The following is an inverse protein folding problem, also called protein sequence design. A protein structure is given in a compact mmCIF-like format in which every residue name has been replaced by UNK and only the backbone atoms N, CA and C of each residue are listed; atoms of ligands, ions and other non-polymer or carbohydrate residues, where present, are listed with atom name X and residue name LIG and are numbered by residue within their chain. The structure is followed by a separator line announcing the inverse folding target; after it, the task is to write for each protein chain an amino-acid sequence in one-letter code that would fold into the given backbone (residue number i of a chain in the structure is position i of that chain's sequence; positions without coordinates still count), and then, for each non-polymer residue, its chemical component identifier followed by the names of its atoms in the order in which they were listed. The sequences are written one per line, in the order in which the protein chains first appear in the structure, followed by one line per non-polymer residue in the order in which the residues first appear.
data_IF_151987220000
#
_entry.id   IF_151987220000
#
_cell.length_a   1.000
_cell.length_b   1.000
_cell.length_c   1.000
_cell.angle_alpha   90.00
_cell.angle_beta   90.00
_cell.angle_gamma   90.00
#
_symmetry.space_group_name_H-M   'P 1'
#
loop_
_entity.id
_entity.type
_entity.pdbx_description
1 polymer ?
#
# COMPACT_ATOMS: atom_id res chain seq x y z
N UNK A 1 -24.20 -33.92 7.43
CA UNK A 1 -23.32 -32.89 7.55
C UNK A 1 -23.55 -31.74 8.75
N UNK A 2 -22.74 -31.29 9.51
CA UNK A 2 -23.54 -30.62 11.06
C UNK A 2 -23.21 -28.93 10.02
N UNK A 3 -24.58 -28.46 10.39
CA UNK A 3 -24.19 -27.31 10.01
C UNK A 3 -23.33 -26.10 10.73
N UNK A 4 -22.06 -25.88 9.75
CA UNK A 4 -20.93 -25.05 10.14
C UNK A 4 -21.61 -23.88 11.24
N UNK A 5 -21.41 -24.00 12.32
CA UNK A 5 -21.81 -22.92 13.36
C UNK A 5 -21.25 -21.66 12.51
N UNK A 6 -21.78 -20.79 11.94
CA UNK A 6 -21.22 -19.42 11.77
C UNK A 6 -20.78 -18.43 12.59
N UNK A 7 -19.42 -18.63 12.88
CA UNK A 7 -18.64 -17.91 13.55
C UNK A 7 -18.66 -16.78 13.57
N UNK A 8 -19.71 -15.50 13.57
CA UNK A 8 -19.94 -14.53 13.62
C UNK A 8 -18.87 -13.60 14.38
N UNK A 9 -17.67 -13.06 13.96
CA UNK A 9 -17.15 -12.20 14.91
C UNK A 9 -18.58 -11.18 15.74
N UNK A 10 -18.52 -11.24 16.84
CA UNK A 10 -19.95 -10.09 17.81
C UNK A 10 -19.18 -8.95 18.17
N UNK A 11 -19.85 -7.70 17.54
CA UNK A 11 -19.19 -6.89 18.10
C UNK A 11 -19.17 -6.29 19.17
N UNK A 12 -18.39 -5.88 20.36
CA UNK A 12 -18.64 -5.03 22.00
C UNK A 12 -19.59 -4.41 21.91
N UNK A 13 -20.61 -4.83 22.73
CA UNK A 13 -21.97 -4.28 23.35
C UNK A 13 -21.37 -2.69 23.76
N UNK A 14 -22.75 -1.52 23.14
CA UNK A 14 -22.21 -0.33 23.64
C UNK A 14 -21.08 0.81 22.85
N UNK A 15 -21.00 0.24 21.36
CA UNK A 15 -20.60 1.28 20.47
C UNK A 15 -21.57 0.96 19.44
N UNK A 16 -21.80 2.37 18.94
CA UNK A 16 -22.80 2.43 18.07
C UNK A 16 -22.06 2.44 16.90
N UNK A 17 -22.44 2.01 15.51
CA UNK A 17 -21.94 1.95 14.32
C UNK A 17 -22.07 3.00 13.56
N UNK A 18 -21.31 3.99 13.05
CA UNK A 18 -21.49 5.10 12.43
C UNK A 18 -22.63 4.71 11.20
N UNK A 19 -23.22 5.92 10.41
CA UNK A 19 -23.82 5.81 9.50
C UNK A 19 -23.17 5.43 8.39
N UNK A 20 -23.56 4.23 7.22
CA UNK A 20 -22.90 4.40 6.05
C UNK A 20 -23.65 5.32 5.23
N UNK A 21 -22.18 5.26 4.03
CA UNK A 21 -23.49 5.91 3.38
C UNK A 21 -24.06 5.50 2.28
N UNK A 22 -25.17 6.08 1.54
CA UNK A 22 -26.27 5.86 0.51
C UNK A 22 -26.17 5.28 -0.49
N UNK A 23 -25.11 5.60 -0.61
CA UNK A 23 -24.54 5.27 -2.78
C UNK A 23 -23.61 4.40 -2.64
N UNK A 24 -24.38 2.91 -2.96
CA UNK A 24 -23.38 1.98 -2.83
C UNK A 24 -22.94 1.31 -4.31
N UNK A 25 -22.51 1.02 -4.35
CA UNK A 25 -21.72 0.46 -5.53
C UNK A 25 -22.58 -0.39 -6.50
N UNK A 26 -23.52 0.03 -7.92
CA UNK A 26 -24.71 -0.72 -8.11
C UNK A 26 -23.58 -2.05 -8.98
N UNK A 27 -23.26 -1.81 -9.53
CA UNK A 27 -22.27 -3.57 -10.21
C UNK A 27 -22.63 -4.55 -9.31
N UNK A 28 -22.20 -4.16 -7.31
CA UNK A 28 -22.65 -5.24 -6.60
C UNK A 28 -23.30 -5.96 -6.25
N UNK A 29 -24.40 -5.21 -6.92
CA UNK A 29 -26.29 -6.15 -6.80
C UNK A 29 -26.18 -6.46 -8.33
N UNK A 30 -25.89 -6.05 -9.37
CA UNK A 30 -25.76 -6.98 -10.56
C UNK A 30 -24.91 -8.20 -10.91
N UNK A 31 -24.03 -8.78 -9.99
CA UNK A 31 -23.04 -9.54 -9.91
C UNK A 31 -23.84 -10.73 -10.04
N UNK A 32 -23.81 -12.19 -10.58
CA UNK A 32 -24.49 -13.27 -10.49
C UNK A 32 -24.03 -14.04 -8.98
N UNK A 33 -24.72 -13.99 -8.15
CA UNK A 33 -24.33 -15.10 -6.65
C UNK A 33 -23.70 -16.31 -6.99
N UNK A 34 -24.11 -16.55 -8.11
CA UNK A 34 -23.57 -18.00 -8.24
C UNK A 34 -22.36 -18.25 -8.63
N UNK A 35 -21.58 -17.47 -9.38
CA UNK A 35 -20.54 -17.43 -9.85
C UNK A 35 -19.53 -16.07 -9.12
N UNK A 36 -19.19 -16.18 -8.22
CA UNK A 36 -18.10 -15.49 -7.18
C UNK A 36 -17.32 -14.78 -8.14
N UNK A 37 -16.43 -13.39 -8.59
CA UNK A 37 -15.37 -13.31 -9.27
C UNK A 37 -14.61 -13.87 -8.69
N UNK A 38 -13.71 -14.27 -9.83
CA UNK A 38 -12.33 -15.42 -9.41
C UNK A 38 -10.84 -14.20 -8.43
N UNK A 39 -10.25 -15.37 -7.31
CA UNK A 39 -9.51 -14.67 -7.00
C UNK A 39 -8.52 -14.64 -7.24
N UNK A 40 -7.46 -14.19 -7.71
CA UNK A 40 -6.03 -14.02 -7.78
C UNK A 40 -5.05 -14.12 -6.92
N UNK A 41 -4.15 -14.92 -6.99
CA UNK A 41 -3.18 -14.59 -5.96
C UNK A 41 -1.82 -14.02 -6.60
N UNK A 42 -0.98 -12.96 -5.84
CA UNK A 42 0.52 -12.24 -6.17
C UNK A 42 1.33 -12.52 -4.97
N UNK A 43 1.77 -12.35 -5.20
CA UNK A 43 3.50 -12.41 -4.05
C UNK A 43 4.23 -10.78 -4.47
N UNK A 44 3.80 -10.41 -3.33
CA UNK A 44 4.40 -9.13 -3.18
C UNK A 44 5.64 -9.37 -1.94
N UNK A 45 6.63 -8.87 -2.65
CA UNK A 45 7.49 -8.73 -1.29
C UNK A 45 8.07 -7.46 -0.85
N UNK A 46 7.64 -7.08 -0.13
CA UNK A 46 8.22 -5.69 1.16
C UNK A 46 9.18 -5.94 2.47
N UNK A 47 11.03 -5.10 2.81
CA UNK A 47 11.46 -5.46 2.95
C UNK A 47 12.17 -6.67 3.44
N UNK A 48 12.16 -7.34 2.32
CA UNK A 48 12.76 -9.18 1.96
C UNK A 48 11.23 -9.89 2.24
N UNK A 49 10.51 -9.79 2.88
CA UNK A 49 9.52 -10.74 3.31
C UNK A 49 8.34 -11.19 1.94
N UNK A 50 8.40 -11.82 1.70
CA UNK A 50 7.42 -12.14 0.54
C UNK A 50 6.03 -12.57 1.29
N UNK A 51 4.84 -12.01 0.69
CA UNK A 51 3.86 -12.40 1.22
C UNK A 51 2.71 -12.16 0.19
N UNK A 52 1.75 -13.40 0.07
CA UNK A 52 1.32 -13.98 -0.91
C UNK A 52 -0.06 -13.18 -0.62
N UNK A 53 -0.91 -12.47 -1.37
CA UNK A 53 -1.81 -11.79 -1.04
C UNK A 53 -2.58 -11.87 -2.62
N UNK A 54 -4.03 -12.66 -1.83
CA UNK A 54 -5.14 -12.99 -2.60
C UNK A 54 -6.21 -11.66 -3.49
N UNK A 55 -6.59 -11.63 -4.56
CA UNK A 55 -7.01 -10.33 -4.91
C UNK A 55 -7.83 -10.57 -5.42
N UNK A 56 -9.68 -9.74 -5.41
CA UNK A 56 -11.03 -9.50 -6.01
C UNK A 56 -10.72 -8.82 -6.51
N UNK A 57 -11.08 -8.63 -8.33
CA UNK A 57 -11.49 -7.53 -8.98
C UNK A 57 -12.67 -6.94 -9.25
N UNK A 58 -13.35 -6.03 -8.44
CA UNK A 58 -14.40 -5.43 -8.33
C UNK A 58 -14.32 -4.13 -9.42
N UNK A 59 -15.72 -4.09 -10.52
CA UNK A 59 -15.70 -3.02 -11.34
C UNK A 59 -16.82 -1.89 -10.19
N UNK A 60 -16.48 -0.22 -10.80
CA UNK A 60 -16.33 0.53 -10.10
C UNK A 60 -17.73 1.84 -11.48
N UNK A 61 -18.19 2.24 -10.37
CA UNK A 61 -19.18 3.20 -11.23
C UNK A 61 -18.04 3.93 -11.81
N UNK A 62 -18.45 4.75 -12.74
CA UNK A 62 -17.08 5.05 -13.53
C UNK A 62 -16.06 4.15 -14.38
N UNK A 63 -16.49 3.56 -14.81
CA UNK A 63 -15.24 2.34 -15.67
C UNK A 63 -13.95 1.94 -15.07
N UNK A 64 -14.00 2.49 -13.69
CA UNK A 64 -12.89 1.62 -12.78
C UNK A 64 -13.22 0.51 -12.44
N UNK A 65 -12.20 0.32 -11.51
CA UNK A 65 -11.70 -1.24 -10.71
C UNK A 65 -11.07 -0.76 -9.22
N UNK A 66 -11.84 -1.25 -8.41
CA UNK A 66 -11.26 -1.17 -6.98
C UNK A 66 -10.96 -2.90 -6.72
N UNK A 67 -10.12 -2.98 -5.92
CA UNK A 67 -9.40 -4.74 -5.43
C UNK A 67 -9.51 -4.77 -3.94
N UNK A 68 -10.15 -5.56 -4.08
CA UNK A 68 -10.42 -6.32 -2.16
C UNK A 68 -9.29 -7.66 -2.04
N UNK A 69 -8.33 -6.54 -0.94
CA UNK A 69 -7.12 -7.58 -0.60
C UNK A 69 -7.50 -8.57 0.50
N UNK A 70 -6.15 -9.87 0.30
CA UNK A 70 -6.47 -10.93 1.69
C UNK A 70 -5.13 -11.34 1.71
N UNK A 71 -4.79 -10.92 3.09
CA UNK A 71 -3.24 -11.82 3.11
C UNK A 71 -3.36 -13.33 3.25
N UNK A 72 -2.66 -14.05 2.76
CA UNK A 72 -2.46 -15.51 3.00
C UNK A 72 -2.11 -15.51 4.27
N UNK A 73 -1.20 -15.22 4.67
CA UNK A 73 -0.17 -15.66 5.45
C UNK A 73 -1.18 -15.51 7.06
N UNK A 74 -1.94 -14.32 7.60
CA UNK A 74 -2.74 -14.40 8.27
C UNK A 74 -4.59 -14.69 7.93
N UNK A 75 -4.47 -14.81 6.71
CA UNK A 75 -6.27 -14.79 6.41
C UNK A 75 -6.46 -13.33 6.62
N UNK A 76 -6.13 -11.97 6.79
CA UNK A 76 -6.88 -11.17 7.40
C UNK A 76 -7.25 -10.01 5.83
N UNK A 77 -8.49 -9.42 6.09
CA UNK A 77 -8.91 -9.12 4.51
C UNK A 77 -9.06 -7.24 4.79
N UNK A 78 -8.24 -7.00 3.95
CA UNK A 78 -8.52 -4.94 4.00
C UNK A 78 -9.93 -4.26 4.35
N UNK A 79 -9.64 -3.93 5.16
CA UNK A 79 -11.38 -3.56 5.58
C UNK A 79 -11.52 -2.34 4.48
N UNK A 80 -10.58 -1.26 4.57
CA UNK A 80 -10.18 0.38 3.60
C UNK A 80 -10.54 -0.37 1.99
N UNK A 81 -10.01 -1.63 1.87
CA UNK A 81 -10.26 -1.98 0.36
C UNK A 81 -11.84 -2.59 -0.06
N UNK A 82 -12.59 -3.16 1.46
CA UNK A 82 -13.44 -3.54 1.12
C UNK A 82 -14.63 -2.61 0.84
N UNK A 83 -14.20 -1.41 1.96
CA UNK A 83 -15.03 0.17 2.34
C UNK A 83 -14.79 0.91 0.97
N UNK A 84 -13.69 0.83 0.18
CA UNK A 84 -14.07 1.66 -1.56
C UNK A 84 -14.73 1.21 -2.13
N UNK A 85 -14.21 -0.38 -2.52
CA UNK A 85 -15.36 -1.40 -3.28
C UNK A 85 -16.85 -1.28 -3.25
N UNK A 86 -17.09 -0.97 -2.12
CA UNK A 86 -18.80 -0.83 -1.55
C UNK A 86 -19.28 0.43 -1.73
N UNK A 87 -18.35 1.40 -1.43
CA UNK A 87 -18.90 2.76 -1.53
C UNK A 87 -17.87 4.01 -2.31
N UNK A 88 -17.59 3.40 -3.52
CA UNK A 88 -16.53 4.23 -4.33
C UNK A 88 -17.07 6.07 -4.22
N UNK A 89 -17.98 6.39 -4.11
CA UNK A 89 -18.46 7.99 -4.18
C UNK A 89 -18.15 8.66 -2.99
N UNK A 90 -17.67 7.76 -1.66
CA UNK A 90 -17.70 8.10 -0.36
C UNK A 90 -16.40 9.02 0.26
N UNK A 91 -16.76 9.77 1.10
CA UNK A 91 -15.44 10.30 1.35
C UNK A 91 -14.48 9.69 2.32
N UNK A 92 -13.39 10.17 2.47
CA UNK A 92 -11.93 9.76 3.51
C UNK A 92 -12.60 9.52 4.63
N UNK A 93 -13.49 10.74 5.14
CA UNK A 93 -13.88 11.19 6.21
C UNK A 93 -14.81 9.50 7.28
N UNK A 94 -15.88 9.26 5.91
CA UNK A 94 -16.54 8.46 6.20
C UNK A 94 -15.90 7.10 6.49
N UNK A 95 -14.87 6.82 5.41
CA UNK A 95 -14.08 5.36 5.72
C UNK A 95 -13.18 5.51 6.92
N UNK A 96 -12.88 6.52 7.40
CA UNK A 96 -11.90 7.11 8.76
C UNK A 96 -12.78 6.53 9.96
N UNK A 97 -14.43 7.16 10.08
CA UNK A 97 -14.97 6.99 10.68
C UNK A 97 -16.03 5.50 10.96
N UNK A 98 -15.96 4.71 10.21
CA UNK A 98 -15.86 3.17 10.13
C UNK A 98 -15.19 2.41 10.56
N UNK A 99 -13.73 3.05 10.05
CA UNK A 99 -12.45 2.25 10.10
C UNK A 99 -12.02 2.53 11.79
N UNK A 100 -12.44 3.83 12.78
CA UNK A 100 -12.34 3.81 13.84
C UNK A 100 -13.43 3.12 14.81
N UNK A 101 -14.97 2.59 14.30
CA UNK A 101 -15.86 1.93 14.82
C UNK A 101 -15.68 0.73 14.88
N UNK A 102 -14.38 -0.52 13.86
CA UNK A 102 -14.27 -1.31 14.13
C UNK A 102 -13.20 -1.29 14.77
N UNK A 103 -11.94 -0.53 14.93
CA UNK A 103 -11.04 -0.46 16.41
C UNK A 103 -11.67 -0.91 17.42
N UNK A 104 -12.48 -0.02 17.60
CA UNK A 104 -13.63 -0.09 19.08
C UNK A 104 -14.20 -1.51 19.11
N UNK A 105 -14.90 -1.87 18.29
CA UNK A 105 -16.15 -2.89 18.68
C UNK A 105 -15.19 -4.09 18.48
N UNK A 106 -14.19 -4.38 18.22
CA UNK A 106 -13.94 -5.70 16.94
C UNK A 106 -12.13 -5.93 18.03
N UNK A 107 -11.90 -6.99 18.18
CA UNK A 107 -10.30 -7.47 18.29
C UNK A 107 -9.59 -7.48 16.78
N UNK A 108 -9.24 -6.72 16.91
CA UNK A 108 -7.96 -6.73 15.62
C UNK A 108 -6.38 -7.09 15.66
N UNK A 109 -6.61 -7.86 17.05
CA UNK A 109 -5.11 -8.27 17.24
C UNK A 109 -4.93 -9.67 16.05
N UNK A 110 -3.57 -9.64 16.18
CA UNK A 110 -3.17 -10.79 15.04
C UNK A 110 -3.53 -10.36 13.60
N UNK A 111 -4.43 -9.61 12.97
CA UNK A 111 -5.25 -9.35 11.70
C UNK A 111 -3.92 -8.65 11.10
N UNK A 112 -3.29 -7.59 11.33
CA UNK A 112 -2.00 -6.80 11.27
C UNK A 112 -0.79 -7.72 11.32
N UNK A 113 0.33 -8.11 10.74
CA UNK A 113 2.11 -8.28 11.30
C UNK A 113 2.08 -6.86 11.82
N UNK A 114 3.18 -7.23 12.73
CA UNK A 114 3.99 -5.88 13.59
C UNK A 114 5.06 -5.67 12.45
N UNK A 115 5.68 -4.30 12.36
CA UNK A 115 6.86 -4.47 11.58
C UNK A 115 7.10 -3.82 10.34
N UNK A 116 7.83 -3.18 10.19
CA UNK A 116 7.96 -2.60 8.32
C UNK A 116 7.47 -3.18 7.36
N UNK A 117 7.14 -4.67 7.32
CA UNK A 117 6.37 -5.32 6.30
C UNK A 117 4.91 -4.90 6.48
N UNK A 118 4.64 -4.09 7.13
CA UNK A 118 2.83 -3.56 7.25
C UNK A 118 2.80 -3.34 5.81
N UNK A 119 1.31 -4.05 5.59
CA UNK A 119 0.42 -3.55 4.49
C UNK A 119 -0.29 -2.03 4.97
N UNK A 120 -0.74 -1.39 3.96
CA UNK A 120 -1.00 -0.17 4.09
C UNK A 120 -2.65 -0.36 4.43
N UNK A 121 -3.10 0.53 4.99
CA UNK A 121 -4.81 0.33 5.41
C UNK A 121 -5.10 -0.66 6.99
N UNK A 122 -6.57 -0.45 7.07
CA UNK A 122 -6.93 -1.51 8.21
C UNK A 122 -7.08 -2.56 7.60
N UNK A 123 -7.12 -3.66 8.60
CA UNK A 123 -6.77 -5.33 8.31
C UNK A 123 -7.26 -6.31 9.33
N UNK A 124 -8.44 -6.84 9.03
CA UNK A 124 -9.43 -7.62 9.88
C UNK A 124 -9.24 -8.74 9.70
N UNK A 125 -9.59 -9.55 10.80
CA UNK A 125 -9.51 -11.34 10.72
C UNK A 125 -10.81 -11.84 9.87
N UNK A 126 -10.80 -13.17 8.94
CA UNK A 126 -11.37 -13.03 7.92
C UNK A 126 -13.33 -12.99 8.87
N UNK A 127 -13.66 -13.70 10.14
CA UNK A 127 -14.28 -13.26 10.28
C UNK A 127 -15.29 -12.03 10.49
N UNK A 128 -14.90 -11.08 11.05
CA UNK A 128 -15.08 -9.77 11.28
C UNK A 128 -15.10 -8.91 9.57
N UNK A 129 -14.50 -9.92 8.70
CA UNK A 129 -14.57 -9.42 7.24
C UNK A 129 -16.39 -9.89 7.02
N UNK A 130 -16.50 -10.60 7.44
CA UNK A 130 -17.65 -11.63 7.16
C UNK A 130 -18.68 -10.59 7.70
N UNK A 131 -18.48 -10.49 9.03
CA UNK A 131 -19.51 -9.76 9.50
C UNK A 131 -19.49 -8.11 8.64
N UNK A 132 -18.92 -7.37 8.58
CA UNK A 132 -18.77 -6.20 8.04
C UNK A 132 -19.77 -6.58 6.51
N UNK A 133 -19.49 -7.55 5.52
CA UNK A 133 -19.52 -8.05 4.27
C UNK A 133 -21.28 -7.60 4.01
N UNK A 134 -22.02 -8.32 5.42
CA UNK A 134 -23.53 -7.87 5.17
C UNK A 134 -23.69 -6.53 4.85
N UNK A 135 -23.17 -5.31 5.65
CA UNK A 135 -23.45 -4.33 5.76
C UNK A 135 -22.87 -3.68 4.13
N UNK A 136 -21.87 -4.09 3.67
CA UNK A 136 -21.42 -3.74 2.35
C UNK A 136 -22.02 -4.26 1.48
N UNK A 137 -23.10 -5.13 0.95
CA UNK A 137 -23.47 -5.80 -0.23
C UNK A 137 -22.39 -6.86 -0.31
N UNK A 138 -21.08 -7.38 0.55
CA UNK A 138 -20.25 -7.81 -0.38
C UNK A 138 -20.56 -9.43 0.09
N UNK A 139 -21.39 -9.87 0.78
CA UNK A 139 -21.97 -10.95 1.12
C UNK A 139 -21.54 -12.62 0.39
N UNK A 140 -21.36 -12.04 -0.74
CA UNK A 140 -21.27 -13.66 -1.98
C UNK A 140 -19.60 -13.38 -2.39
N UNK A 141 -19.10 -12.20 -2.24
CA UNK A 141 -17.80 -11.87 -2.70
C UNK A 141 -16.99 -12.60 -1.59
N UNK A 142 -17.21 -12.18 -0.41
CA UNK A 142 -16.30 -12.46 1.18
C UNK A 142 -15.57 -13.54 1.34
N UNK A 143 -16.97 -14.66 1.44
CA UNK A 143 -16.67 -16.05 1.91
C UNK A 143 -15.67 -16.57 0.65
N UNK A 144 -15.86 -16.20 -0.66
CA UNK A 144 -14.84 -16.84 -1.53
C UNK A 144 -13.42 -16.33 -1.51
N UNK A 145 -13.47 -15.38 -1.23
CA UNK A 145 -12.24 -14.72 -0.88
C UNK A 145 -11.29 -15.27 0.53
N UNK A 146 -12.36 -15.75 1.97
CA UNK A 146 -11.85 -16.23 2.86
C UNK A 146 -11.61 -17.75 2.72
N UNK A 147 -12.30 -18.33 1.58
CA UNK A 147 -12.18 -19.76 1.74
C UNK A 147 -10.98 -20.21 0.64
N UNK A 148 -10.47 -19.12 -0.17
CA UNK A 148 -9.89 -19.41 -1.41
C UNK A 148 -8.48 -19.86 -0.90
N UNK A 149 -7.68 -21.21 -1.16
CA UNK A 149 -6.00 -21.22 -1.04
C UNK A 149 -5.69 -21.42 -1.93
N UNK A 150 -4.22 -20.94 -2.03
CA UNK A 150 -3.73 -20.72 -3.38
C UNK A 150 -2.99 -21.94 -3.36
N UNK A 151 -2.96 -22.22 -4.95
CA UNK A 151 -2.79 -23.81 -5.67
C UNK A 151 -1.06 -24.04 -5.14
N UNK A 152 -0.47 -25.13 -4.08
CA UNK A 152 0.49 -25.52 -4.25
C UNK A 152 1.52 -25.46 -5.10
N UNK A 153 1.66 -25.75 -6.62
CA UNK A 153 2.21 -26.25 -7.53
C UNK A 153 2.04 -25.04 -8.50
N UNK A 154 1.54 -23.72 -7.40
CA UNK A 154 1.57 -22.78 -8.67
C UNK A 154 2.91 -21.77 -8.32
N UNK A 155 3.76 -21.24 -8.90
CA UNK A 155 4.90 -20.85 -9.00
C UNK A 155 4.73 -19.24 -9.24
N UNK A 156 3.89 -18.52 -8.09
CA UNK A 156 4.14 -16.75 -8.44
C UNK A 156 4.58 -16.25 -9.25
N UNK A 157 4.36 -15.49 -10.39
CA UNK A 157 4.95 -14.60 -11.03
C UNK A 157 5.35 -13.60 -9.83
N UNK A 158 6.81 -13.36 -9.43
CA UNK A 158 6.97 -12.30 -9.09
C UNK A 158 7.03 -11.21 -9.72
N UNK A 159 6.21 -10.16 -9.41
CA UNK A 159 6.47 -9.08 -10.39
C UNK A 159 7.71 -7.84 -10.61
N UNK A 160 8.23 -8.52 -11.58
CA UNK A 160 9.62 -7.73 -11.89
C UNK A 160 9.16 -6.08 -11.59
N UNK A 161 8.74 -5.39 -11.65
CA UNK A 161 8.30 -4.27 -11.45
C UNK A 161 8.01 -3.83 -9.98
N UNK A 162 8.13 -3.86 -8.85
CA UNK A 162 7.78 -3.93 -7.24
C UNK A 162 9.56 -3.03 -6.96
N UNK A 163 9.58 -2.08 -7.96
CA UNK A 163 10.13 -0.78 -7.37
C UNK A 163 10.06 -0.46 -5.58
N UNK A 164 11.04 -1.10 -4.59
CA UNK A 164 10.61 -0.71 -3.47
C UNK A 164 10.20 0.73 -3.39
N UNK A 165 8.71 0.60 -2.57
CA UNK A 165 8.05 1.56 -2.20
C UNK A 165 8.82 2.70 -1.27
N UNK A 166 9.25 3.45 -1.49
CA UNK A 166 9.77 4.39 -0.60
C UNK A 166 9.61 4.58 0.75
N UNK A 167 10.08 4.08 1.60
CA UNK A 167 9.94 4.36 3.00
C UNK A 167 9.96 5.97 3.49
N UNK A 168 8.69 6.52 3.33
CA UNK A 168 8.75 7.83 4.10
C UNK A 168 9.39 8.01 5.22
N UNK A 169 10.74 8.57 5.17
CA UNK A 169 11.56 9.65 6.11
C UNK A 169 11.06 10.93 5.75
N UNK A 170 10.82 12.40 6.33
CA UNK A 170 10.43 13.08 6.22
C UNK A 170 11.22 14.31 5.78
N UNK A 171 10.67 15.29 4.71
CA UNK A 171 11.32 16.84 4.13
C UNK A 171 12.40 16.67 3.41
N UNK A 172 11.64 16.28 1.70
CA UNK A 172 12.29 16.75 0.90
C UNK A 172 11.04 17.10 -0.01
N UNK A 173 11.23 18.99 -0.71
CA UNK A 173 10.36 19.45 -1.24
C UNK A 173 10.15 19.08 -2.55
N UNK A 174 9.87 19.29 -3.33
CA UNK A 174 8.90 18.96 -4.73
C UNK A 174 10.31 19.64 -6.22
N UNK A 175 10.46 18.32 -6.30
CA UNK A 175 11.00 18.20 -7.30
C UNK A 175 9.85 18.47 -9.09
N UNK A 176 10.05 19.00 -10.12
CA UNK A 176 9.35 19.33 -11.48
C UNK A 176 8.10 18.02 -11.69
N UNK A 177 7.22 17.98 -12.76
CA UNK A 177 6.90 17.00 -12.77
C UNK A 177 7.03 16.75 -13.95
N UNK A 178 7.15 15.46 -14.60
CA UNK A 178 7.46 15.02 -16.01
C UNK A 178 6.16 15.23 -17.19
N UNK A 179 6.74 15.77 -18.14
CA UNK A 179 6.11 16.27 -18.89
C UNK A 179 5.12 15.50 -19.88
N UNK A 180 4.49 15.47 -20.43
CA UNK A 180 3.24 14.64 -21.00
C UNK A 180 4.03 14.28 -22.60
N UNK A 181 4.15 13.06 -22.31
CA UNK A 181 4.25 12.11 -23.67
C UNK A 181 3.03 12.59 -24.23
N UNK A 182 4.51 12.83 -25.54
CA UNK A 182 3.53 13.57 -26.92
C UNK A 182 3.64 11.56 -27.95
N UNK A 183 2.63 11.39 -28.17
CA UNK A 183 2.14 10.22 -29.14
C UNK A 183 2.69 10.60 -30.23
N UNK A 184 3.74 9.73 -30.66
CA UNK A 184 5.03 10.22 -32.09
C UNK A 184 4.23 8.27 -32.68
N UNK A 185 4.21 8.64 -34.07
CA UNK A 185 3.62 7.65 -34.87
C UNK A 185 3.92 6.29 -35.39
N UNK A 186 3.14 5.53 -35.91
CA UNK A 186 3.85 4.58 -36.17
C UNK A 186 5.06 4.13 -37.28
N UNK A 187 5.74 3.31 -37.58
CA UNK A 187 6.03 2.79 -38.69
C UNK A 187 5.97 1.68 -39.30
N UNK A 188 5.12 1.23 -40.39
CA UNK A 188 5.32 0.11 -41.52
C UNK A 188 5.45 -1.23 -41.31
N UNK A 189 4.55 -2.22 -41.51
CA UNK A 189 4.36 -3.44 -41.74
C UNK A 189 5.55 -3.78 -43.22
N UNK A 190 5.80 -4.86 -42.94
CA UNK A 190 6.35 -5.41 -44.64
C UNK A 190 5.61 -6.46 -44.77
N UNK A 191 4.95 -6.49 -45.78
CA UNK A 191 4.57 -7.54 -47.05
C UNK A 191 4.36 -9.03 -46.91
N UNK A 192 3.55 -8.93 -47.38
CA UNK A 192 2.55 -10.42 -47.72
C UNK A 192 3.57 -11.12 -49.18
N UNK A 193 3.91 -12.27 -49.13
CA UNK A 193 4.20 -13.29 -50.05
C UNK A 193 3.28 -14.43 -50.09
N UNK A 194 3.26 -15.08 -51.44
CA UNK A 194 2.09 -15.40 -52.00
C UNK A 194 1.56 -16.70 -51.35
N UNK A 195 -0.07 -17.46 -51.49
CA UNK A 195 -0.27 -18.87 -50.93
C UNK A 195 -1.37 -19.25 -53.19
N UNK A 196 -0.40 -19.68 -53.18
CA UNK A 196 -0.85 -20.51 -54.69
C UNK A 196 -2.32 -21.39 -54.57
N UNK A 197 -3.14 -20.98 -55.09
CA UNK A 197 -4.27 -22.10 -55.99
C UNK A 197 -4.19 -22.67 -57.16
N UNK A 198 -4.81 -23.79 -57.47
CA UNK A 198 -6.17 -23.93 -58.00
C UNK A 198 -7.13 -25.05 -58.22
N UNK A 199 -8.00 -25.73 -58.36
CA UNK A 199 -9.71 -24.85 -59.29
C UNK A 199 -10.64 -25.74 -58.91
N UNK A 200 -11.71 -25.90 -59.46
CA UNK A 200 -13.24 -25.01 -58.88
C UNK A 200 -14.28 -25.93 -59.47
N UNK A 201 -15.07 -26.32 -58.86
CA UNK A 201 -16.64 -25.99 -59.17
C UNK A 201 -17.56 -24.72 -58.93
N UNK A 202 -18.97 -24.44 -60.02
CA UNK A 202 -19.66 -23.06 -59.88
C UNK A 202 -21.03 -23.55 -59.68
N UNK A 203 -21.59 -22.71 -59.22
CA UNK A 203 -23.32 -22.30 -59.85
C UNK A 203 -23.36 -20.79 -59.22
N UNK A 204 -23.90 -19.94 -60.60
CA UNK A 204 -24.69 -18.99 -60.71
C UNK A 204 -25.14 -18.29 -60.20
N UNK A 205 -25.95 -16.60 -60.53
CA UNK A 205 -26.20 -15.36 -60.28
C UNK A 205 -27.59 -15.29 -59.82
N UNK A 206 -28.61 -14.55 -59.85
CA UNK A 206 -27.73 -12.95 -59.69
C UNK A 206 -29.02 -12.66 -58.77
N UNK A 207 -29.24 -11.39 -58.52
CA UNK A 207 -29.39 -9.80 -58.81
C UNK A 207 -29.60 -8.88 -57.55
N UNK A 208 -28.65 -7.81 -57.98
CA UNK A 208 -28.49 -6.44 -57.56
C UNK A 208 -30.21 -5.35 -58.10
N UNK A 209 -30.37 -4.10 -57.60
CA UNK A 209 -29.50 -3.13 -57.69
C UNK A 209 -30.45 -1.75 -56.40
N UNK A 210 -29.62 -0.10 -56.73
CA UNK A 210 -29.09 -0.19 -55.75
C UNK A 210 -29.44 1.38 -55.25
N UNK A 211 -29.12 2.80 -55.09
CA UNK A 211 -28.06 2.65 -53.97
C UNK A 211 -28.54 4.46 -53.77
N UNK A 212 -27.71 5.14 -52.54
CA UNK A 212 -27.71 6.71 -52.71
C UNK A 212 -26.84 7.14 -51.13
N UNK A 213 -25.10 6.99 -51.25
CA UNK A 213 -24.40 7.98 -51.51
C UNK A 213 -23.83 9.09 -50.61
N UNK A 214 -22.90 9.24 -50.08
CA UNK A 214 -22.06 10.32 -50.47
C UNK A 214 -21.71 10.18 -48.52
N UNK A 215 -20.22 10.32 -47.99
CA UNK A 215 -19.31 11.15 -48.22
C UNK A 215 -18.91 12.52 -47.86
N UNK A 216 -18.25 12.72 -46.43
CA UNK A 216 -17.09 13.44 -46.19
C UNK A 216 -16.34 13.03 -45.00
N UNK A 217 -15.87 13.19 -44.62
CA UNK A 217 -14.66 13.63 -43.66
C UNK A 217 -14.86 15.03 -43.28
N UNK A 218 -14.69 15.96 -42.47
CA UNK A 218 -13.28 16.46 -42.14
C UNK A 218 -12.51 16.56 -40.22
N UNK A 219 -11.12 16.62 -40.71
CA UNK A 219 -10.35 17.04 -39.26
C UNK A 219 -10.90 18.17 -38.50
N UNK A 220 -10.05 17.82 -37.13
CA UNK A 220 -10.23 18.67 -36.21
C UNK A 220 -9.62 19.81 -35.87
N UNK A 221 -10.66 20.64 -35.13
CA UNK A 221 -10.27 21.87 -34.85
C UNK A 221 -9.47 22.51 -33.14
N UNK A 222 -8.99 23.07 -33.20
CA UNK A 222 -8.08 23.70 -32.32
C UNK A 222 -8.40 25.20 -31.50
N UNK A 223 -8.48 25.15 -29.91
CA UNK A 223 -8.43 26.49 -29.49
C UNK A 223 -8.45 26.17 -28.01
N UNK A 224 -7.86 26.63 -27.33
CA UNK A 224 -7.07 27.56 -26.85
C UNK A 224 -7.94 29.24 -25.93
N UNK A 225 -7.93 29.19 -24.87
CA UNK A 225 -8.41 30.67 -24.44
C UNK A 225 -9.52 30.72 -24.32
N UNK A 226 -10.36 31.25 -23.24
CA UNK A 226 -10.08 32.03 -21.67
C UNK A 226 -11.25 32.07 -20.75
N UNK A 227 -10.98 32.61 -19.82
CA UNK A 227 -11.61 33.78 -18.74
C UNK A 227 -12.87 33.06 -17.87
N UNK A 228 -12.73 33.29 -16.72
CA UNK A 228 -13.45 33.74 -16.28
C UNK A 228 -14.46 34.93 -16.01
N UNK A 229 -15.54 35.42 -15.30
CA UNK A 229 -15.78 36.17 -15.01
C UNK A 229 -17.18 35.81 -13.76
N UNK A 230 -17.70 36.76 -13.07
CA UNK A 230 -17.61 36.65 -11.93
C UNK A 230 -19.13 36.40 -11.01
N UNK A 231 -19.06 36.44 -9.52
CA UNK A 231 -19.98 36.33 -8.71
C UNK A 231 -21.04 37.56 -9.26
N UNK A 232 -22.62 37.27 -9.16
CA UNK A 232 -23.69 38.22 -8.98
C UNK A 232 -24.14 37.99 -7.51
N UNK A 233 -24.80 39.44 -7.01
CA UNK A 233 -25.07 39.59 -5.55
C UNK A 233 -26.88 40.23 -6.17
N UNK A 234 -27.45 40.15 -4.67
CA UNK A 234 -28.61 40.61 -3.96
C UNK A 234 -29.79 40.20 -4.90
N UNK A 235 -30.92 40.91 -3.88
CA UNK A 235 -31.14 41.78 -3.05
C UNK A 235 -31.95 41.26 -1.87
N UNK A 236 -31.67 42.21 -0.65
CA UNK A 236 -32.76 42.64 0.01
C UNK A 236 -33.65 43.25 0.51
N UNK A 237 -34.66 42.63 2.01
CA UNK A 237 -35.17 43.74 2.50
C UNK A 237 -36.73 42.93 3.16
N UNK A 238 -36.63 43.33 4.49
CA UNK A 238 -37.07 44.11 5.71
C UNK A 238 -36.91 43.74 6.89
N UNK A 239 -36.87 44.54 7.80
CA UNK A 239 -37.31 45.01 9.42
C UNK A 239 -38.19 44.49 10.08
N UNK A 240 -37.33 43.53 11.46
CA UNK A 240 -38.23 44.24 12.70
C UNK A 240 -36.82 44.33 13.96
N UNK A 241 -36.56 45.62 14.67
CA UNK A 241 -35.76 45.73 15.76
C UNK A 241 -36.27 45.89 17.12
N UNK A 242 -35.52 46.05 18.52
CA UNK A 242 -34.58 45.64 19.34
C UNK A 242 -35.01 45.73 20.45
N UNK A 243 -33.95 44.75 20.99
CA UNK A 243 -33.59 45.48 22.08
C UNK A 243 -31.97 44.65 22.95
N UNK A 244 -31.44 45.61 23.22
CA UNK A 244 -30.49 45.41 24.57
C UNK A 244 -29.17 44.97 24.46
N UNK A 245 -28.05 45.15 24.13
CA UNK A 245 -26.88 44.43 24.66
C UNK A 245 -26.40 45.37 26.11
N UNK A 246 -25.47 44.90 26.69
CA UNK A 246 -24.30 46.04 26.79
C UNK A 246 -23.16 44.37 26.88
N UNK A 247 -21.99 44.97 26.34
CA UNK A 247 -20.13 44.35 26.58
C UNK A 247 -19.95 44.92 27.88
N UNK A 248 -18.64 43.74 28.18
CA UNK A 248 -17.81 44.11 29.16
C UNK A 248 -16.41 43.93 28.94
N UNK A 249 -15.55 44.84 29.66
CA UNK A 249 -14.30 45.04 28.82
C UNK A 249 -12.61 43.93 29.40
N UNK A 250 -12.48 44.06 28.16
CA UNK A 250 -10.64 43.67 28.34
C UNK A 250 -9.62 44.41 29.13
N UNK A 251 -9.43 43.86 30.52
CA UNK A 251 -8.81 44.16 31.10
C UNK A 251 -7.43 43.71 31.28
N UNK A 252 -6.57 44.41 30.96
CA UNK A 252 -4.78 44.30 31.41
C UNK A 252 -4.68 44.06 32.67
N UNK A 253 -3.85 43.13 33.57
CA UNK A 253 -3.30 43.89 34.92
C UNK A 253 -1.94 43.36 34.88
N UNK A 254 -1.35 44.18 35.94
CA UNK A 254 0.07 44.03 36.44
C UNK A 254 0.01 44.45 37.78
N UNK A 255 0.96 43.90 38.12
CA UNK A 255 1.53 43.23 40.32
C UNK A 255 1.01 43.93 41.12
N UNK A 256 0.09 43.46 41.98
CA UNK A 256 -0.05 43.86 43.32
C UNK A 256 0.14 43.21 44.65
N UNK A 257 1.09 43.66 45.34
CA UNK A 257 1.16 43.37 46.32
C UNK A 257 -0.04 43.39 47.57
N UNK A 258 0.63 42.42 48.56
CA UNK A 258 -0.17 42.35 49.79
C UNK A 258 -0.64 43.36 50.54
N UNK A 259 -1.96 42.91 51.83
CA UNK A 259 -1.75 43.48 52.85
C UNK A 259 -3.33 42.84 53.57
N UNK A 260 -3.39 42.15 54.18
CA UNK A 260 -4.07 42.27 55.54
C UNK A 260 -5.72 41.92 56.08
N UNK A 261 -6.43 40.91 55.59
CA UNK A 261 -6.79 40.37 57.64
C UNK A 261 -7.83 41.45 57.88
N UNK A 262 -8.78 41.08 58.69
CA UNK A 262 -10.07 39.41 58.85
C UNK A 262 -10.98 39.53 59.26
N UNK A 263 -11.87 38.43 59.32
CA UNK A 263 -12.52 37.96 60.15
C UNK A 263 -13.73 36.84 60.31
N UNK A 264 -13.25 35.76 60.56
CA UNK A 264 -14.94 34.57 60.42
C UNK A 264 -14.65 33.22 60.21
N UNK A 265 -14.71 31.68 60.82
CA UNK A 265 -15.00 31.06 60.76
C UNK A 265 -15.02 29.75 59.59
N UNK A 266 -14.43 28.51 59.63
CA UNK A 266 -14.10 27.43 60.78
C UNK A 266 -14.11 25.66 59.63
N UNK A 267 -13.24 25.49 60.05
CA UNK A 267 -12.97 24.31 59.55
C UNK A 267 -13.39 23.89 58.32
N UNK A 268 -12.30 23.62 57.42
CA UNK A 268 -11.89 22.40 57.00
C UNK A 268 -10.57 22.32 55.76
N UNK A 269 -8.97 22.58 56.50
CA UNK A 269 -8.10 22.84 55.66
C UNK A 269 -7.36 21.59 55.87
N UNK A 270 -6.91 20.23 55.17
CA UNK A 270 -6.08 19.63 54.74
C UNK A 270 -4.80 19.87 53.58
N UNK A 271 -3.23 19.89 54.09
CA UNK A 271 -2.39 20.49 53.57
C UNK A 271 -2.44 19.64 52.21
N UNK A 272 -2.84 20.10 50.89
CA UNK A 272 -2.55 19.75 49.52
C UNK A 272 -1.52 20.03 48.99
N UNK A 273 -0.85 21.55 49.09
CA UNK A 273 -0.58 22.51 47.68
C UNK A 273 1.15 22.20 48.06
N UNK A 274 1.75 21.47 48.80
CA UNK A 274 3.38 21.20 48.83
C UNK A 274 3.40 19.95 48.38
N UNK A 275 2.88 19.07 47.71
CA UNK A 275 3.31 17.55 46.78
C UNK A 275 3.64 17.73 45.67
N UNK A 276 2.94 19.00 44.63
CA UNK A 276 2.61 18.75 43.64
C UNK A 276 4.21 19.06 42.84
N UNK A 277 4.86 19.97 43.86
CA UNK A 277 6.87 20.03 43.14
C UNK A 277 7.77 18.79 43.12
N UNK A 278 7.12 17.70 43.96
CA UNK A 278 7.75 16.50 44.26
C UNK A 278 7.32 15.43 43.38
N UNK A 279 6.82 15.39 42.33
CA UNK A 279 6.54 14.13 41.04
C UNK A 279 7.32 14.61 40.11
N UNK A 280 8.34 15.30 39.99
CA UNK A 280 9.07 15.88 38.48
C UNK A 280 10.43 15.26 38.82
N UNK A 281 10.85 15.22 40.16
CA UNK A 281 12.57 14.17 39.91
C UNK A 281 12.47 13.05 40.90
N UNK A 282 12.37 12.00 40.96
CA UNK A 282 13.80 11.54 40.07
C UNK A 282 13.27 9.77 39.29
N UNK A 283 13.50 10.04 38.18
CA UNK A 283 13.61 8.76 37.60
C UNK A 283 14.59 8.28 36.50
N UNK A 284 15.35 9.56 36.44
CA UNK A 284 16.50 9.62 35.36
C UNK A 284 17.74 8.46 35.44
N UNK A 285 17.61 8.21 36.96
CA UNK A 285 19.09 6.56 37.14
C UNK A 285 18.10 5.65 36.70
N UNK A 286 16.81 5.56 36.98
CA UNK A 286 16.44 4.16 36.79
C UNK A 286 16.65 3.84 35.31
N UNK A 287 16.34 5.10 34.55
CA UNK A 287 16.11 5.24 32.42
C UNK A 287 17.99 4.75 32.59
N UNK A 288 18.79 5.09 33.17
CA UNK A 288 20.25 4.91 32.92
C UNK A 288 20.22 3.63 33.33
N UNK A 289 20.07 2.90 34.02
CA UNK A 289 20.11 1.67 34.83
C UNK A 289 19.24 0.47 33.21
N UNK A 290 17.86 1.26 33.11
CA UNK A 290 17.60 0.10 32.33
C UNK A 290 18.29 0.37 30.65
N UNK A 291 18.50 1.34 30.31
CA UNK A 291 19.58 1.43 29.04
C UNK A 291 20.68 0.75 29.39
N UNK A 292 21.34 0.86 30.45
CA UNK A 292 22.47 -0.01 30.60
C UNK A 292 22.33 -1.46 30.23
N UNK A 293 21.29 -1.92 30.71
CA UNK A 293 20.76 -3.06 30.92
C UNK A 293 20.50 -3.62 29.17
N UNK A 294 19.70 -3.30 28.84
CA UNK A 294 19.54 -3.00 27.22
C UNK A 294 20.76 -3.17 26.81
N UNK A 295 21.85 -2.52 26.45
CA UNK A 295 22.86 -2.47 25.78
C UNK A 295 24.15 -4.01 26.16
N UNK A 296 23.96 -4.28 27.46
CA UNK A 296 24.62 -5.25 27.86
C UNK A 296 23.35 -7.04 27.19
N UNK A 297 22.07 -6.65 27.38
CA UNK A 297 21.47 -7.67 26.76
C UNK A 297 21.56 -7.94 24.99
N UNK A 298 21.84 -6.94 24.41
CA UNK A 298 22.14 -6.74 23.01
C UNK A 298 23.00 -7.09 22.72
N UNK A 299 24.11 -6.94 23.53
CA UNK A 299 25.92 -7.14 23.21
C UNK A 299 25.95 -8.60 23.69
N UNK A 300 25.21 -8.99 24.50
CA UNK A 300 25.07 -10.72 24.64
C UNK A 300 24.66 -11.81 23.47
N UNK A 301 23.08 -10.91 23.21
CA UNK A 301 22.87 -11.91 21.79
C UNK A 301 23.80 -11.74 20.99
N UNK A 302 24.43 -10.39 20.49
CA UNK A 302 25.05 -10.64 19.36
C UNK A 302 26.34 -11.61 19.46
N UNK A 303 27.27 -11.57 20.81
CA UNK A 303 28.44 -12.48 20.73
C UNK A 303 27.32 -13.99 20.44
N UNK A 304 26.36 -14.35 21.41
CA UNK A 304 25.84 -15.83 21.12
C UNK A 304 25.13 -15.70 19.41
N UNK A 305 24.90 -14.63 18.85
CA UNK A 305 24.77 -15.13 17.60
C UNK A 305 26.19 -15.23 16.29
N UNK A 306 27.18 -14.56 16.76
CA UNK A 306 28.31 -14.43 16.39
C UNK A 306 29.05 -15.84 16.42
N UNK A 307 28.91 -16.45 18.07
CA UNK A 307 29.11 -17.84 17.92
C UNK A 307 28.23 -19.05 17.43
N UNK A 308 27.23 -18.95 17.52
CA UNK A 308 26.71 -19.67 15.81
C UNK A 308 26.97 -19.91 14.76
N UNK A 309 27.35 -18.35 14.28
CA UNK A 309 27.58 -18.62 12.60
C UNK A 309 29.23 -18.52 12.50
N UNK A 310 29.89 -18.90 13.77
CA UNK A 310 31.35 -19.52 13.40
C UNK A 310 31.12 -21.10 13.63
N UNK A 311 30.13 -22.03 14.71
CA UNK A 311 29.52 -22.78 14.48
C UNK A 311 29.10 -23.62 13.42
N UNK A 312 28.38 -22.79 12.06
CA UNK A 312 27.90 -23.18 11.21
C UNK A 312 29.08 -22.97 10.21
N UNK A 313 30.12 -22.01 10.25
CA UNK A 313 31.22 -22.15 9.35
C UNK A 313 32.19 -22.83 9.06
N UNK A 314 32.43 -23.93 10.76
CA UNK A 314 33.17 -24.54 10.83
C UNK A 314 32.66 -25.97 11.15
N UNK A 315 31.36 -26.08 10.97
CA UNK A 315 31.29 -27.37 10.22
C UNK A 315 30.47 -27.32 9.12
N UNK A 316 30.36 -26.64 8.32
CA UNK A 316 30.55 -26.36 6.58
C UNK A 316 31.99 -26.65 6.25
N UNK A 317 33.05 -26.65 6.71
CA UNK A 317 34.30 -27.15 6.27
C UNK A 317 35.10 -28.34 6.36
N UNK A 318 34.59 -28.99 7.72
CA UNK A 318 34.87 -30.64 7.63
C UNK A 318 34.20 -31.89 6.76
N UNK A 319 32.98 -31.41 5.79
CA UNK A 319 31.87 -32.05 5.31
C UNK A 319 32.64 -32.16 3.53
N UNK A 320 33.62 -31.50 3.55
CA UNK A 320 33.91 -31.37 2.18
C UNK A 320 35.39 -32.76 1.67
N UNK A 321 36.25 -33.05 2.55
CA UNK A 321 37.54 -33.91 2.13
C UNK A 321 37.27 -35.16 2.31
N UNK A 322 36.26 -36.07 2.96
CA UNK A 322 36.27 -37.62 2.80
C UNK A 322 35.53 -38.37 2.63
N UNK A 323 35.22 -38.13 1.37
CA UNK A 323 34.54 -39.53 0.80
C UNK A 323 34.88 -39.37 -0.94
N UNK A 324 36.10 -40.20 -1.32
CA UNK A 324 36.52 -40.71 -2.50
C UNK A 324 36.88 -41.73 -1.99
N UNK A 325 37.12 -43.08 -3.21
CA UNK A 325 37.68 -44.64 -3.07
C UNK A 325 36.27 -45.30 -1.98
N UNK A 326 35.86 -46.87 -2.53
CA UNK A 326 35.52 -47.50 -3.73
C UNK A 326 34.81 -48.54 -3.41
N UNK A 327 34.14 -48.71 -4.76
CA UNK A 327 33.37 -49.92 -4.63
C UNK A 327 33.70 -50.71 -5.40
N UNK A 328 33.73 -51.94 -5.55
CA UNK A 328 33.26 -53.69 -5.70
C UNK A 328 31.62 -54.19 -5.33
N UNK A 329 31.02 -54.68 -6.55
CA UNK A 329 30.51 -55.74 -7.04
C UNK A 329 29.91 -56.88 -6.05
N UNK A 330 28.88 -57.47 -6.42
CA UNK A 330 27.34 -57.68 -6.60
C UNK A 330 26.93 -59.08 -6.25
N UNK A 331 25.74 -59.05 -5.63
CA UNK A 331 24.68 -60.24 -5.99
C UNK A 331 23.59 -60.24 -5.58
N UNK A 332 22.31 -60.30 -6.68
CA UNK A 332 21.60 -61.22 -5.79
C UNK A 332 20.21 -61.00 -4.90
N UNK A 333 19.02 -60.99 -6.05
CA UNK A 333 17.60 -62.02 -5.89
C UNK A 333 16.65 -61.33 -4.98
N UNK A 334 15.63 -60.88 -6.50
CA UNK A 334 13.72 -61.27 -6.23
C UNK A 334 12.86 -60.09 -5.53
N UNK A 335 12.39 -59.55 -6.10
CA UNK A 335 10.60 -59.56 -6.34
C UNK A 335 10.42 -58.14 -5.28
N UNK A 336 9.84 -57.00 -6.33
CA UNK A 336 8.21 -56.98 -6.28
C UNK A 336 8.21 -55.47 -6.48
N UNK A 337 7.37 -55.31 -7.85
CA UNK A 337 6.44 -54.17 -8.20
C UNK A 337 7.32 -52.73 -9.00
N UNK A 338 7.01 -52.89 -10.38
CA UNK A 338 6.98 -51.77 -11.33
C UNK A 338 6.47 -50.68 -10.97
N UNK A 339 6.92 -49.45 -10.30
CA UNK A 339 6.20 -48.33 -10.85
C UNK A 339 7.68 -46.97 -11.43
N UNK A 340 7.69 -47.13 -12.90
CA UNK A 340 8.69 -46.83 -13.78
C UNK A 340 9.39 -45.28 -13.05
N UNK A 341 10.40 -45.23 -12.14
CA UNK A 341 10.72 -43.59 -11.89
C UNK A 341 11.46 -43.47 -12.94
N UNK A 342 11.61 -42.18 -13.56
CA UNK A 342 12.36 -42.05 -14.88
C UNK A 342 12.88 -41.12 -14.29
N UNK A 343 14.25 -41.27 -14.39
CA UNK A 343 15.60 -40.23 -13.58
C UNK A 343 14.51 -38.90 -14.83
N UNK A 344 14.80 -38.06 -14.29
CA UNK A 344 15.10 -36.30 -15.29
C UNK A 344 15.71 -36.15 -14.89
N UNK A 345 17.13 -36.41 -15.52
CA UNK A 345 18.28 -35.99 -15.84
C UNK A 345 18.54 -34.47 -16.19
N UNK A 346 18.48 -33.71 -15.61
CA UNK A 346 18.10 -32.34 -16.10
C UNK A 346 19.43 -32.13 -16.86
N UNK A 347 19.80 -32.37 -18.29
CA UNK A 347 21.24 -31.90 -18.76
C UNK A 347 21.16 -29.99 -19.17
N UNK A 348 21.30 -29.72 -18.05
CA UNK A 348 21.74 -27.90 -18.41
C UNK A 348 23.09 -28.07 -19.13
N UNK A 349 22.61 -27.54 -20.45
CA UNK A 349 23.71 -27.28 -21.17
C UNK A 349 24.53 -26.23 -20.81
N UNK A 350 25.51 -26.23 -19.93
CA UNK A 350 26.23 -25.14 -19.67
C UNK A 350 26.38 -23.86 -20.77
N UNK A 351 26.26 -22.81 -20.92
CA UNK A 351 26.32 -21.80 -22.06
C UNK A 351 27.89 -21.80 -21.49
N UNK A 352 28.81 -22.09 -22.66
CA UNK A 352 29.71 -22.45 -23.16
C UNK A 352 30.65 -21.27 -23.06
N UNK A 353 31.85 -21.13 -21.90
CA UNK A 353 32.68 -20.20 -22.20
C UNK A 353 33.06 -18.84 -23.51
N UNK A 354 32.22 -19.00 -24.31
CA UNK A 354 32.71 -18.66 -25.61
C UNK A 354 31.75 -17.22 -26.06
N UNK A 355 30.88 -17.36 -25.53
CA UNK A 355 29.92 -15.90 -26.17
C UNK A 355 28.67 -15.28 -25.41
N UNK A 356 29.95 -14.73 -24.20
CA UNK A 356 29.27 -13.57 -23.51
C UNK A 356 29.96 -12.29 -24.17
N UNK A 357 28.61 -12.10 -25.20
CA UNK A 357 28.81 -10.68 -26.00
C UNK A 357 28.16 -9.45 -25.40
N UNK A 358 28.86 -8.79 -24.78
CA UNK A 358 28.52 -7.24 -23.79
C UNK A 358 27.64 -6.72 -24.69
N UNK A 359 26.63 -7.33 -24.38
CA UNK A 359 25.38 -6.47 -24.50
C UNK A 359 25.35 -4.88 -24.37
N UNK A 360 25.52 -4.29 -25.19
CA UNK A 360 25.58 -2.71 -24.89
C UNK A 360 24.46 -2.47 -24.77
N UNK A 361 24.48 -2.15 -23.50
CA UNK A 361 23.56 -0.97 -22.37
C UNK A 361 23.54 0.26 -22.96
N UNK A 362 22.39 0.87 -23.59
CA UNK A 362 21.80 1.73 -24.05
C UNK A 362 21.63 2.72 -23.08
N UNK A 363 22.87 3.31 -22.64
CA UNK A 363 22.88 4.26 -21.84
C UNK A 363 22.72 5.24 -22.03
N UNK A 364 21.64 6.58 -21.86
CA UNK A 364 21.53 7.63 -21.84
C UNK A 364 22.22 8.78 -22.04
N UNK A 365 22.69 9.17 -23.09
CA UNK A 365 23.85 9.94 -23.27
C UNK A 365 23.82 11.60 -22.43
N UNK A 366 23.00 11.67 -21.47
CA UNK A 366 22.46 12.47 -20.79
C UNK A 366 23.21 12.20 -19.22
N UNK A 367 23.28 11.08 -19.05
CA UNK A 367 24.13 10.19 -17.72
C UNK A 367 25.63 10.06 -17.68
N UNK A 368 26.28 10.07 -19.46
CA UNK A 368 27.32 10.84 -19.15
C UNK A 368 28.39 11.15 -18.44
N UNK A 369 27.44 12.33 -18.44
CA UNK A 369 28.03 13.81 -17.82
C UNK A 369 28.57 13.68 -16.32
N UNK A 370 27.42 12.98 -15.85
CA UNK A 370 27.47 12.89 -14.19
C UNK A 370 28.45 11.74 -13.50
N UNK A 371 28.54 10.13 -14.39
CA UNK A 371 29.58 8.92 -14.22
C UNK A 371 30.53 9.27 -14.28
N UNK A 372 31.33 10.40 -15.35
CA UNK A 372 32.79 10.44 -15.80
C UNK A 372 33.20 11.49 -14.59
N UNK A 373 32.62 11.77 -13.71
CA UNK A 373 33.19 13.11 -12.64
C UNK A 373 33.89 12.76 -11.67
N UNK A 374 35.13 12.57 -11.15
CA UNK A 374 35.85 12.16 -10.47
C UNK A 374 35.23 11.83 -9.11
N UNK A 375 35.46 11.44 -8.00
CA UNK A 375 34.74 11.35 -6.97
C UNK A 375 34.42 12.31 -6.20
N UNK A 376 35.87 13.07 -5.79
CA UNK A 376 36.08 14.37 -5.44
C UNK A 376 35.44 15.36 -5.71
N UNK A 377 34.90 15.96 -6.98
CA UNK A 377 33.76 16.49 -7.21
C UNK A 377 32.52 16.51 -7.42
N UNK A 378 32.22 14.72 -6.99
CA UNK A 378 30.89 14.83 -6.81
C UNK A 378 30.11 14.78 -5.50
N UNK A 379 30.91 15.18 -4.28
CA UNK A 379 30.83 15.52 -3.03
C UNK A 379 30.58 16.83 -3.06
N UNK A 380 31.24 18.06 -3.71
CA UNK A 380 31.78 19.22 -3.81
C UNK A 380 30.13 19.45 -4.69
N UNK A 381 29.74 18.90 -6.18
CA UNK A 381 28.44 19.46 -6.71
C UNK A 381 27.43 19.29 -5.86
N UNK A 382 26.97 17.88 -4.96
CA UNK A 382 25.89 17.89 -4.12
C UNK A 382 25.69 18.90 -2.55
N UNK A 383 27.21 19.24 -2.25
CA UNK A 383 27.22 20.46 -1.56
C UNK A 383 27.00 21.52 -1.98
N UNK A 384 27.25 22.19 -2.98
CA UNK A 384 26.62 23.25 -3.74
C UNK A 384 24.91 23.37 -3.86
N UNK A 385 24.81 22.05 -4.35
CA UNK A 385 23.28 21.92 -4.58
C UNK A 385 22.54 22.25 -3.35
N UNK A 386 22.61 21.32 -2.70
CA UNK A 386 22.04 21.72 -0.92
C UNK A 386 22.78 23.31 -0.18
N UNK A 387 23.51 23.24 0.02
CA UNK A 387 23.94 24.81 -0.09
C UNK A 387 22.60 26.09 -0.70
N UNK A 388 22.79 25.45 -1.89
CA UNK A 388 21.63 26.56 -2.96
C UNK A 388 20.23 26.39 -2.62
N UNK A 389 19.62 24.99 -2.11
CA UNK A 389 18.51 25.10 -1.78
C UNK A 389 18.48 25.55 0.00
N UNK A 390 19.57 25.38 0.43
CA UNK A 390 19.06 26.65 1.93
C UNK A 390 19.14 27.41 1.94
N UNK A 391 19.74 28.44 1.08
CA UNK A 391 19.71 29.95 0.83
C UNK A 391 18.01 29.93 0.20
N UNK A 392 17.68 29.41 -0.46
CA UNK A 392 16.31 29.67 -1.45
C UNK A 392 15.13 29.23 -0.34
N UNK A 393 14.99 28.10 0.81
CA UNK A 393 14.20 28.53 1.61
C UNK A 393 13.91 29.41 2.97
N UNK A 394 15.16 29.81 2.87
CA UNK A 394 15.35 30.80 4.08
C UNK A 394 14.34 32.02 3.61
N UNK A 395 14.59 32.52 2.13
CA UNK A 395 13.80 33.78 1.74
C UNK A 395 12.39 33.33 1.36
N UNK A 396 11.85 32.29 2.10
CA UNK A 396 10.55 32.04 1.74
C UNK A 396 9.77 32.29 2.94
N UNK A 397 10.46 31.99 4.02
CA UNK A 397 9.89 31.69 5.76
C UNK A 397 9.47 33.09 5.94
N UNK A 398 9.47 34.46 5.66
CA UNK A 398 9.27 35.44 6.18
C UNK A 398 7.50 35.99 5.77
N UNK A 399 7.25 34.94 4.80
CA UNK A 399 5.38 35.70 4.10
C UNK A 399 4.69 34.28 5.02
N UNK A 400 5.50 33.39 5.42
CA UNK A 400 3.93 32.52 6.27
C UNK A 400 3.36 32.91 7.58
N UNK A 401 3.85 33.94 8.08
CA UNK A 401 3.16 34.19 9.28
C UNK A 401 1.98 35.31 9.84
N UNK A 402 1.83 35.95 8.05
CA UNK A 402 0.95 36.49 7.68
C UNK A 402 -0.54 36.24 7.62
N UNK A 403 -0.69 34.71 7.16
CA UNK A 403 -1.65 33.94 6.98
C UNK A 403 -2.48 33.12 8.25
N UNK A 404 -1.59 33.19 9.29
CA UNK A 404 -2.71 32.46 10.82
C UNK A 404 -2.77 33.48 11.42
N UNK A 405 -3.44 35.11 11.57
CA UNK A 405 -4.21 35.57 12.65
C UNK A 405 -5.59 36.34 11.64
#
# INVERSE_FOLDING_TARGET
MPAAAKHFAVPKPGVSRPPLPTEVNPHIRAMDTTKPPPVKFQEIMRDGVSTIVGRVKIPTPGGGHAFILRRLDTGAISVTTMFRAAFPTASEEAEKSEVNWIKQSFDTSGANKSGKARFAGHWVTPDVALYLAEGYHLSFIIPSLASAVPDPNTTFRRSKNQQPTPTASPAAEPGPAPAKRRREASPAAPVAAPVTAPPPAPVETPVSPPPSRKATSPTPRRSTRLRSPPAASLPTQPLVAPSVTPKTPRSRRAPREEMLTPAGSDETAVDEDAEAARIAEPKMHEDIQEQKELIAKLKADRAAAKTRQQDVTKSASIETETTLVETEEPAGTKRVREEEKTEYRFNFKEPGEGEVGERAIATNSRVRLLSQLPPERKSLAWGALAFAAGLGAVTFLPNLQGILF
#
